data_IF_104468880040
#
_entry.id   IF_104468880040
#
_cell.length_a   1.000
_cell.length_b   1.000
_cell.length_c   1.000
_cell.angle_alpha   90.00
_cell.angle_beta   90.00
_cell.angle_gamma   90.00
#
_symmetry.space_group_name_H-M   'P 1'
#
loop_
_entity.id
_entity.type
_entity.pdbx_description
1 polymer ?
#
# COMPACT_ATOMS: atom_id res chain seq x y z
N UNK A 1 -20.04 2.76 13.94
CA UNK A 1 -19.25 2.78 13.03
C UNK A 1 -19.40 3.83 12.07
N UNK A 2 -18.01 5.06 12.28
CA UNK A 2 -18.45 5.85 11.25
C UNK A 2 -18.47 5.41 9.74
N UNK A 3 -19.01 6.13 8.82
CA UNK A 3 -19.30 6.20 7.40
C UNK A 3 -17.79 5.62 6.54
N UNK A 4 -17.68 4.73 6.05
CA UNK A 4 -15.79 4.73 5.27
C UNK A 4 -15.65 6.17 4.22
N UNK A 5 -14.80 6.68 4.60
CA UNK A 5 -14.81 8.41 3.88
C UNK A 5 -14.19 8.33 2.06
N UNK A 6 -13.54 6.82 2.31
CA UNK A 6 -12.82 6.57 0.62
C UNK A 6 -13.16 5.08 0.04
N UNK A 7 -14.55 4.77 0.42
CA UNK A 7 -14.77 2.99 0.12
C UNK A 7 -14.16 2.47 -0.84
N UNK A 8 -13.88 3.28 -2.29
CA UNK A 8 -12.65 2.76 -3.49
C UNK A 8 -11.77 1.87 -2.91
N UNK A 9 -10.55 3.15 -2.27
CA UNK A 9 -9.65 2.75 -1.61
C UNK A 9 -9.60 1.81 -0.75
N UNK A 10 -10.41 1.65 0.21
CA UNK A 10 -10.76 0.77 0.99
C UNK A 10 -11.05 -0.71 0.23
N UNK A 11 -11.85 -0.96 -0.55
CA UNK A 11 -12.27 -2.35 -2.03
C UNK A 11 -10.33 -2.30 -2.56
N UNK A 12 -9.37 -1.47 -2.80
CA UNK A 12 -8.30 -1.41 -3.40
C UNK A 12 -7.73 -2.27 -2.24
N UNK A 13 -7.99 -1.82 -0.90
CA UNK A 13 -7.02 -2.57 0.12
C UNK A 13 -7.27 -3.84 0.57
N UNK A 14 -8.81 -4.26 0.46
CA UNK A 14 -8.94 -5.80 0.32
C UNK A 14 -8.53 -6.81 -0.62
N UNK A 15 -8.81 -5.68 -1.93
CA UNK A 15 -7.97 -6.25 -3.29
C UNK A 15 -7.03 -7.04 -3.47
N UNK A 16 -5.73 -6.19 -2.61
CA UNK A 16 -4.04 -6.92 -2.82
C UNK A 16 -4.29 -7.59 -1.25
N UNK A 17 -5.12 -8.00 -0.43
CA UNK A 17 -5.43 -8.92 0.77
C UNK A 17 -5.12 -9.83 -0.01
N UNK A 18 -6.35 -9.79 -1.07
CA UNK A 18 -7.08 -11.38 -2.00
C UNK A 18 -6.07 -11.51 -2.32
N UNK A 19 -5.48 -10.85 -3.33
CA UNK A 19 -4.28 -11.27 -4.00
C UNK A 19 -3.01 -11.93 -3.25
N UNK A 20 -2.79 -11.32 -2.49
CA UNK A 20 -1.37 -11.74 -1.46
C UNK A 20 -2.22 -13.16 -0.98
N UNK A 21 -3.13 -13.31 -0.73
CA UNK A 21 -3.30 -14.57 -0.29
C UNK A 21 -3.75 -15.55 -1.56
N UNK A 22 -4.13 -15.25 -2.61
CA UNK A 22 -4.20 -16.11 -3.88
C UNK A 22 -3.15 -16.84 -4.28
N UNK A 23 -2.59 -15.35 -4.76
CA UNK A 23 -1.52 -15.46 -5.69
C UNK A 23 0.32 -15.58 -4.76
N UNK A 24 -0.05 -14.92 -3.53
CA UNK A 24 1.46 -15.07 -3.10
C UNK A 24 1.41 -16.21 -1.83
N UNK A 25 0.38 -17.19 -1.64
CA UNK A 25 0.66 -17.74 -0.84
C UNK A 25 0.86 -16.84 0.84
N UNK A 26 -0.05 -15.80 0.98
CA UNK A 26 0.07 -14.83 2.43
C UNK A 26 -1.07 -14.39 2.68
N UNK A 27 -1.53 -15.18 4.04
CA UNK A 27 -2.46 -14.79 4.54
C UNK A 27 -2.24 -13.55 5.94
N UNK A 28 -2.63 -11.99 5.16
CA UNK A 28 -2.18 -11.28 6.29
C UNK A 28 -3.61 -10.48 7.36
N UNK A 29 -3.12 -11.90 8.21
CA UNK A 29 -4.29 -11.68 8.89
C UNK A 29 -4.44 -10.20 9.80
N UNK A 30 -3.65 -9.61 10.33
CA UNK A 30 -3.41 -8.37 10.66
C UNK A 30 -3.59 -7.60 10.11
N UNK A 31 -3.30 -7.19 8.75
CA UNK A 31 -3.52 -6.18 7.98
C UNK A 31 -5.36 -6.11 7.56
N UNK A 32 -5.89 -7.29 7.59
CA UNK A 32 -7.01 -7.91 7.63
C UNK A 32 -7.94 -6.65 8.23
N UNK A 33 -7.66 -7.37 9.40
CA UNK A 33 -7.80 -6.97 10.64
C UNK A 33 -8.06 -5.36 10.79
N UNK A 34 -6.78 -4.17 10.60
CA UNK A 34 -6.51 -3.25 10.03
C UNK A 34 -7.33 -2.61 9.43
N UNK A 35 -7.71 -3.22 8.11
CA UNK A 35 -8.74 -2.79 7.43
C UNK A 35 -10.29 -2.69 7.41
N UNK A 36 -11.42 -3.64 8.20
CA UNK A 36 -12.02 -4.36 8.90
C UNK A 36 -12.48 -2.90 10.12
N UNK A 37 -11.44 -2.47 11.06
CA UNK A 37 -11.46 -1.19 11.72
C UNK A 37 -11.47 -0.45 11.57
N UNK A 38 -10.48 -0.40 10.66
CA UNK A 38 -9.92 1.82 10.57
C UNK A 38 -10.22 1.90 8.85
N UNK A 39 -10.74 1.00 8.26
CA UNK A 39 -10.49 1.42 6.76
C UNK A 39 -9.32 1.64 6.08
N UNK A 40 -9.29 1.18 4.76
CA UNK A 40 -8.44 1.60 4.25
C UNK A 40 -7.20 2.64 4.35
N UNK A 41 -7.66 3.35 3.95
CA UNK A 41 -7.15 5.17 4.15
C UNK A 41 -6.10 4.94 5.39
N UNK A 42 -6.94 4.84 6.29
CA UNK A 42 -6.78 5.36 7.86
C UNK A 42 -4.93 3.98 7.96
N UNK A 43 -5.46 2.56 7.41
CA UNK A 43 -4.71 2.10 7.81
C UNK A 43 -3.47 1.80 6.80
N UNK A 44 -3.77 2.56 5.48
CA UNK A 44 -2.37 2.41 4.60
C UNK A 44 -1.56 3.97 4.92
N UNK A 45 -1.95 4.91 5.84
CA UNK A 45 -1.58 5.81 6.39
C UNK A 45 -0.67 5.64 7.50
N UNK A 46 -1.03 4.85 8.17
CA UNK A 46 -0.67 4.63 9.45
C UNK A 46 1.05 3.16 8.60
N UNK A 47 0.86 2.45 8.38
CA UNK A 47 1.62 1.73 7.33
C UNK A 47 2.83 2.57 7.16
N UNK A 48 2.42 3.43 5.94
CA UNK A 48 3.37 4.61 5.10
C UNK A 48 4.39 5.19 6.45
N UNK A 49 3.40 5.79 6.95
CA UNK A 49 3.80 6.59 8.26
C UNK A 49 4.93 5.59 9.15
N UNK A 50 4.80 4.66 9.41
CA UNK A 50 5.61 3.66 10.61
C UNK A 50 7.04 3.91 10.01
N UNK A 51 8.06 3.48 11.14
CA UNK A 51 9.66 4.13 10.77
C UNK A 51 9.99 2.56 9.89
N UNK A 52 9.14 1.14 10.34
CA UNK A 52 10.08 0.00 9.99
C UNK A 52 8.75 -0.43 9.13
N UNK A 53 8.77 -0.91 7.89
CA UNK A 53 8.35 -1.78 7.32
C UNK A 53 7.57 -2.85 8.23
N UNK A 54 6.06 -3.29 7.78
CA UNK A 54 5.08 -4.27 8.85
C UNK A 54 5.86 -5.34 8.06
N UNK A 55 6.20 -6.11 8.97
CA UNK A 55 6.22 -7.56 9.05
C UNK A 55 5.26 -8.07 7.27
N UNK A 56 3.97 -8.11 7.32
CA UNK A 56 3.33 -8.01 5.85
C UNK A 56 4.09 -7.50 4.80
N UNK A 57 4.78 -6.46 4.87
CA UNK A 57 5.97 -5.96 3.90
C UNK A 57 6.81 -6.82 3.56
N UNK A 58 7.57 -6.85 4.27
CA UNK A 58 9.04 -7.67 4.35
C UNK A 58 8.63 -9.87 4.09
N UNK A 59 7.26 -10.07 4.50
CA UNK A 59 6.63 -11.17 3.88
C UNK A 59 6.58 -11.31 2.41
N UNK A 60 5.85 -10.10 2.12
CA UNK A 60 5.54 -9.83 0.15
C UNK A 60 6.87 -9.65 -0.35
N UNK A 61 8.01 -8.47 0.12
CA UNK A 61 9.00 -9.03 -0.54
C UNK A 61 9.71 -10.18 -0.53
N UNK A 62 10.00 -11.23 0.47
CA UNK A 62 10.26 -12.41 0.32
C UNK A 62 9.91 -13.20 -1.23
N UNK A 63 8.40 -12.88 -1.39
CA UNK A 63 7.99 -13.18 -2.05
C UNK A 63 7.70 -13.01 -3.31
N UNK A 64 9.13 -11.48 -3.88
CA UNK A 64 8.80 -11.15 -4.64
C UNK A 64 7.15 -9.81 -5.34
N UNK A 65 6.71 -9.88 -3.89
CA UNK A 65 5.11 -9.70 -4.24
C UNK A 65 4.93 -8.22 -3.52
N UNK A 66 6.08 -7.17 -3.92
CA UNK A 66 5.57 -6.04 -3.38
C UNK A 66 4.98 -5.06 -3.70
N UNK A 67 3.83 -5.68 -5.03
CA UNK A 67 3.26 -4.88 -6.03
C UNK A 67 2.00 -5.14 -5.33
N UNK A 68 2.11 -6.14 -4.20
CA UNK A 68 0.70 -5.89 -3.63
C UNK A 68 0.89 -5.61 -2.25
N UNK A 69 1.56 -5.02 -2.18
CA UNK A 69 1.97 -3.41 -0.85
C UNK A 69 1.25 -2.49 -0.55
N UNK A 70 0.70 -1.32 -0.24
CA UNK A 70 -0.20 -0.32 0.30
C UNK A 70 1.09 0.75 -0.61
N UNK A 71 2.37 0.40 -0.27
CA UNK A 71 3.36 1.70 -1.04
C UNK A 71 2.65 1.43 -2.46
N UNK A 72 3.14 0.31 -2.97
CA UNK A 72 3.24 0.45 -4.27
C UNK A 72 1.70 0.53 -4.76
N UNK A 73 0.49 0.64 -4.53
CA UNK A 73 -0.72 1.07 -4.72
C UNK A 73 -0.80 2.00 -4.71
N UNK A 74 -0.23 3.13 -3.72
CA UNK A 74 -0.38 4.24 -3.69
C UNK A 74 0.00 5.37 -4.80
N UNK A 75 1.20 4.20 -4.55
CA UNK A 75 2.63 5.10 -5.70
C UNK A 75 2.29 4.71 -7.43
N UNK A 76 1.82 3.86 -7.36
CA UNK A 76 1.97 3.21 -8.59
C UNK A 76 0.13 3.79 -9.16
N UNK A 77 -0.87 4.27 -8.58
CA UNK A 77 -1.65 4.52 -8.91
C UNK A 77 -2.42 6.03 -8.54
N UNK A 78 -2.01 7.01 -9.51
CA UNK A 78 -2.72 8.52 -9.26
C UNK A 78 -3.43 8.90 -8.73
N UNK A 79 -4.64 8.36 -8.82
CA UNK A 79 -6.02 8.55 -8.33
C UNK A 79 -5.47 7.91 -7.09
N UNK A 80 -4.83 7.35 -6.37
CA UNK A 80 -4.96 6.90 -5.07
C UNK A 80 -3.72 8.17 -4.12
N UNK A 81 -2.40 8.60 -5.36
CA UNK A 81 -1.85 9.52 -4.81
C UNK A 81 -2.11 10.95 -4.20
N UNK A 82 -3.19 10.87 -5.15
CA UNK A 82 -3.78 12.33 -4.44
C UNK A 82 -4.45 12.07 -2.86
N UNK A 83 -5.06 11.12 -2.32
CA UNK A 83 -5.24 11.28 -0.79
C UNK A 83 -4.08 10.93 0.17
N UNK A 84 -2.85 11.10 -0.18
CA UNK A 84 -1.48 11.22 0.60
C UNK A 84 -0.64 12.05 0.10
N UNK A 85 0.33 12.70 1.24
CA UNK A 85 1.01 14.09 1.25
C UNK A 85 2.13 13.60 -0.04
N UNK A 86 2.58 14.78 -0.30
CA UNK A 86 4.16 14.49 -0.94
C UNK A 86 5.05 13.79 -0.23
N UNK A 87 5.11 13.85 1.44
CA UNK A 87 6.06 13.23 2.28
C UNK A 87 5.69 11.87 2.12
N UNK A 88 4.28 11.43 2.60
CA UNK A 88 3.99 10.30 2.21
C UNK A 88 3.91 9.46 1.04
N UNK A 89 4.52 9.87 -0.06
CA UNK A 89 4.88 9.37 -1.17
C UNK A 89 6.23 8.76 -1.06
N UNK A 90 6.66 9.99 -0.98
CA UNK A 90 7.73 9.73 -0.68
C UNK A 90 8.30 8.80 0.19
N UNK A 91 8.19 8.71 1.28
CA UNK A 91 7.97 7.56 2.03
C UNK A 91 8.12 6.23 1.61
N UNK A 92 6.88 6.32 0.42
CA UNK A 92 6.69 4.94 -0.11
C UNK A 92 7.25 4.64 -1.00
N UNK A 93 7.92 5.73 -1.98
CA UNK A 93 8.78 5.69 -2.82
C UNK A 93 10.10 4.91 -1.98
N UNK A 94 10.42 5.76 -1.54
CA UNK A 94 11.69 5.62 -0.92
C UNK A 94 12.10 4.35 -0.49
N UNK A 95 10.95 3.17 0.45
CA UNK A 95 10.86 1.55 0.94
C UNK A 95 10.84 1.16 0.03
N UNK A 96 9.88 1.08 -1.31
CA UNK A 96 9.92 0.28 -2.44
C UNK A 96 11.46 0.14 -3.18
N UNK A 97 12.13 1.42 -3.40
CA UNK A 97 13.25 1.48 -3.84
C UNK A 97 14.46 0.56 -3.16
N UNK A 98 14.25 1.10 -1.75
CA UNK A 98 15.30 0.51 -0.86
C UNK A 98 15.32 -1.10 -0.16
N UNK A 99 13.82 -1.61 -1.38
CA UNK A 99 13.72 -3.47 -1.31
C UNK A 99 13.57 -3.72 -2.69
N UNK A 100 14.65 -2.50 -3.89
CA UNK A 100 14.76 -3.06 -5.14
C UNK A 100 13.51 -3.11 -6.12
N UNK A 101 12.50 -2.71 -5.46
CA UNK A 101 11.28 -2.98 -6.33
C UNK A 101 11.33 -1.31 -6.89
N UNK A 102 11.09 -1.02 -8.19
CA UNK A 102 10.91 -0.11 -8.78
C UNK A 102 9.23 0.09 -9.32
N UNK A 103 9.00 0.81 -8.85
CA UNK A 103 6.98 1.49 -9.01
C UNK A 103 6.77 1.59 -10.95
N UNK A 104 6.01 0.79 -10.93
CA UNK A 104 5.55 1.06 -12.40
C UNK A 104 5.49 1.92 -13.36
N UNK A 105 5.08 3.20 -12.52
CA UNK A 105 5.21 4.74 -12.83
C UNK A 105 5.99 5.26 -13.06
N UNK A 106 6.58 5.84 -13.40
CA UNK A 106 7.59 7.05 -13.59
C UNK A 106 7.54 7.99 -12.70
N UNK A 107 8.21 8.55 -11.87
CA UNK A 107 8.51 9.73 -10.75
C UNK A 107 8.77 10.77 -11.40
N UNK A 108 7.29 11.78 -11.90
CA UNK A 108 7.43 12.74 -12.31
C UNK A 108 6.79 12.74 -13.83
N UNK A 109 5.79 12.75 -14.01
CA UNK A 109 5.16 13.52 -15.11
C UNK A 109 4.84 14.79 -14.70
N UNK A 110 5.65 15.74 -14.58
CA UNK A 110 6.18 16.63 -15.38
C UNK A 110 5.24 16.95 -16.30
N UNK A 111 4.12 16.86 -16.80
CA UNK A 111 3.45 17.73 -17.74
C UNK A 111 4.30 19.22 -17.82
N UNK A 112 4.69 18.76 -19.37
CA UNK A 112 5.54 20.41 -19.84
C UNK A 112 4.41 21.07 -19.95
#
# INVERSE_FOLDING_TARGET
MAADPNPQFTGAMFDIYRRAKAEANYNATVFLGMITRNHGLATAKTLINATQPSDGYTALHQRERLDLTVEAVVVENPKWRALFTPEELSRAEKRLRAYGYVPKLPPGLSTG
#
